data_IF_113201983392
#
_entry.id   IF_113201983392
#
_cell.length_a   1.000
_cell.length_b   1.000
_cell.length_c   1.000
_cell.angle_alpha   90.00
_cell.angle_beta   90.00
_cell.angle_gamma   90.00
#
_symmetry.space_group_name_H-M   'P 1'
#
loop_
_entity.id
_entity.type
_entity.pdbx_description
1 polymer ?
#
# COMPACT_ATOMS: atom_id res chain seq x y z
N UNK A 1 30.71 6.98 -28.94
CA UNK A 1 30.38 7.90 -29.75
C UNK A 1 29.26 8.23 -29.92
N UNK A 2 28.83 9.38 -29.50
CA UNK A 2 28.06 10.42 -28.81
C UNK A 2 26.76 10.62 -29.75
N UNK A 3 25.52 10.35 -29.54
CA UNK A 3 24.48 10.61 -30.42
C UNK A 3 23.60 11.10 -29.53
N UNK A 4 22.37 12.50 -29.49
CA UNK A 4 22.37 13.39 -28.67
C UNK A 4 20.45 12.93 -28.10
N UNK A 5 20.26 13.55 -27.27
CA UNK A 5 18.88 13.96 -27.04
C UNK A 5 18.16 14.79 -27.88
N UNK A 6 17.04 14.26 -28.16
CA UNK A 6 16.14 15.30 -28.62
C UNK A 6 15.35 15.68 -28.06
N UNK A 7 14.37 16.75 -27.62
CA UNK A 7 13.63 17.51 -26.84
C UNK A 7 12.39 17.48 -27.93
N UNK A 8 11.48 16.99 -27.39
CA UNK A 8 10.36 17.48 -27.64
C UNK A 8 9.61 18.33 -27.23
N UNK A 9 8.62 19.19 -27.87
CA UNK A 9 8.05 20.06 -27.60
C UNK A 9 6.34 20.26 -27.26
N UNK A 10 6.08 20.66 -26.03
CA UNK A 10 4.85 20.86 -25.32
C UNK A 10 3.66 21.51 -26.27
N UNK A 11 2.82 21.17 -27.02
CA UNK A 11 2.08 22.13 -27.41
C UNK A 11 0.61 21.91 -26.23
N UNK A 12 0.50 23.34 -26.36
CA UNK A 12 -0.47 24.27 -25.44
C UNK A 12 -2.05 24.07 -26.42
N UNK A 13 -2.67 23.93 -25.49
CA UNK A 13 -3.96 23.50 -26.09
C UNK A 13 -5.24 24.53 -25.28
N UNK A 14 -5.34 25.82 -25.66
CA UNK A 14 -6.09 26.21 -24.56
C UNK A 14 -7.69 25.96 -25.34
N UNK A 15 -8.52 25.48 -23.88
CA UNK A 15 -9.98 25.78 -24.42
C UNK A 15 -10.72 26.72 -23.98
N UNK A 16 -11.22 27.67 -24.85
CA UNK A 16 -12.10 28.92 -24.64
C UNK A 16 -13.32 28.11 -24.15
N UNK A 17 -14.04 28.68 -23.20
CA UNK A 17 -15.13 29.09 -22.57
C UNK A 17 -15.86 29.83 -23.39
N UNK A 18 -17.28 29.16 -23.50
CA UNK A 18 -18.25 29.99 -24.14
C UNK A 18 -19.69 29.38 -23.00
N UNK A 19 -20.50 30.49 -22.54
CA UNK A 19 -21.57 30.29 -21.95
C UNK A 19 -22.82 30.12 -22.59
N UNK A 20 -23.64 29.22 -22.34
CA UNK A 20 -24.75 28.91 -22.39
C UNK A 20 -25.85 28.85 -21.27
N UNK A 21 -26.80 29.82 -20.92
CA UNK A 21 -27.49 30.27 -20.02
C UNK A 21 -29.09 29.17 -20.82
N UNK A 22 -29.56 28.61 -20.43
CA UNK A 22 -30.94 27.99 -20.76
C UNK A 22 -31.69 27.45 -19.67
N UNK A 23 -32.90 28.99 -19.55
CA UNK A 23 -33.76 28.73 -18.33
C UNK A 23 -34.75 28.13 -18.84
N UNK A 24 -35.31 26.23 -18.29
CA UNK A 24 -36.74 25.73 -18.08
C UNK A 24 -37.42 25.41 -17.15
N UNK A 25 -37.80 26.63 -16.67
CA UNK A 25 -39.16 25.89 -15.61
C UNK A 25 -40.31 25.09 -16.02
N UNK A 26 -40.08 23.39 -15.61
CA UNK A 26 -41.02 23.15 -15.62
C UNK A 26 -41.53 22.69 -14.38
N UNK A 27 -42.40 23.03 -13.74
CA UNK A 27 -43.45 22.43 -12.76
C UNK A 27 -44.20 21.20 -12.77
N UNK A 28 -43.47 20.48 -11.21
CA UNK A 28 -43.87 19.30 -11.35
C UNK A 28 -44.34 19.17 -9.91
N UNK A 29 -46.04 18.90 -10.26
CA UNK A 29 -46.69 19.11 -9.02
C UNK A 29 -46.74 17.36 -7.85
N UNK A 30 -46.28 18.21 -6.88
CA UNK A 30 -45.95 16.83 -6.08
C UNK A 30 -47.62 16.38 -5.58
N UNK A 31 -47.53 15.19 -6.09
CA UNK A 31 -48.52 14.30 -5.37
C UNK A 31 -47.95 13.63 -3.99
N UNK A 32 -48.35 14.03 -2.86
CA UNK A 32 -48.07 13.01 -1.67
C UNK A 32 -48.63 11.45 -1.97
N UNK A 33 -47.85 10.51 -2.22
CA UNK A 33 -48.11 9.23 -1.80
C UNK A 33 -47.65 8.77 -0.26
N UNK A 34 -48.84 8.38 0.89
CA UNK A 34 -48.64 8.18 1.98
C UNK A 34 -47.78 7.12 1.85
N UNK A 35 -46.29 7.21 2.56
CA UNK A 35 -45.75 6.11 2.88
C UNK A 35 -46.07 5.54 4.03
N UNK A 36 -46.77 3.78 3.63
CA UNK A 36 -46.89 2.94 4.46
C UNK A 36 -45.42 2.41 5.19
N UNK A 37 -45.64 2.68 6.41
CA UNK A 37 -44.07 2.29 7.01
C UNK A 37 -43.73 0.73 6.94
N UNK A 38 -43.34 -0.16 6.43
CA UNK A 38 -42.38 -1.59 6.21
C UNK A 38 -41.22 -1.60 7.53
N UNK A 39 -41.33 -2.28 8.46
CA UNK A 39 -40.29 -2.43 9.16
C UNK A 39 -39.02 -3.29 8.91
N UNK A 40 -38.10 -2.53 9.16
CA UNK A 40 -36.89 -3.33 9.07
C UNK A 40 -35.93 -3.62 8.01
N UNK A 41 -35.40 -2.72 7.45
CA UNK A 41 -34.25 -2.63 6.86
C UNK A 41 -33.35 -2.16 7.56
N UNK A 42 -32.32 -2.60 8.38
CA UNK A 42 -31.00 -2.05 8.90
C UNK A 42 -30.15 -0.80 8.04
N UNK A 43 -30.93 0.42 8.47
CA UNK A 43 -29.91 1.62 8.32
C UNK A 43 -28.86 1.72 8.36
N UNK A 44 -27.74 0.81 7.51
CA UNK A 44 -26.61 1.45 7.78
C UNK A 44 -26.46 2.74 8.23
N UNK A 45 -25.33 3.15 9.02
CA UNK A 45 -25.16 4.38 10.09
C UNK A 45 -24.37 5.18 8.75
N UNK A 46 -24.59 6.44 8.89
CA UNK A 46 -24.19 7.17 8.07
C UNK A 46 -22.38 7.38 7.91
N UNK A 47 -22.00 6.85 9.38
CA UNK A 47 -20.70 6.65 9.32
C UNK A 47 -20.25 5.50 8.53
N UNK A 48 -20.66 4.30 8.32
CA UNK A 48 -20.71 3.19 7.82
C UNK A 48 -20.71 3.18 6.49
N UNK A 49 -21.67 4.23 5.83
CA UNK A 49 -21.63 4.60 4.36
C UNK A 49 -20.20 5.64 4.18
N UNK A 50 -19.80 5.99 5.26
CA UNK A 50 -18.67 7.20 4.71
C UNK A 50 -17.34 6.46 4.85
N UNK A 51 -17.40 5.39 5.36
CA UNK A 51 -16.14 4.36 5.62
C UNK A 51 -16.13 3.46 4.36
N UNK A 52 -17.09 3.16 4.25
CA UNK A 52 -17.51 2.49 2.39
C UNK A 52 -16.40 3.47 1.47
N UNK A 53 -16.94 4.81 1.45
CA UNK A 53 -16.68 5.39 0.46
C UNK A 53 -15.12 6.16 0.84
N UNK A 54 -14.70 5.89 1.40
CA UNK A 54 -12.95 6.30 2.23
C UNK A 54 -12.39 5.26 1.54
N UNK A 55 -12.74 3.89 2.02
CA UNK A 55 -11.84 2.16 1.63
C UNK A 55 -10.80 2.36 2.84
N UNK A 56 -9.52 2.12 2.09
CA UNK A 56 -8.53 2.02 2.73
C UNK A 56 -7.80 3.46 3.79
N UNK A 57 -8.22 4.24 2.70
CA UNK A 57 -7.79 5.71 3.45
C UNK A 57 -8.71 5.66 4.66
N UNK A 58 -9.22 5.03 5.25
CA UNK A 58 -10.23 5.11 6.10
C UNK A 58 -9.25 5.17 7.59
N UNK A 59 -8.51 5.49 8.98
CA UNK A 59 -8.35 5.73 9.43
C UNK A 59 -8.03 4.50 10.46
N UNK A 60 -9.15 3.52 10.58
CA UNK A 60 -9.38 2.38 11.36
C UNK A 60 -8.82 1.12 9.99
N UNK A 61 -9.19 1.63 9.17
CA UNK A 61 -9.00 0.41 8.05
C UNK A 61 -7.69 0.57 7.44
N UNK A 62 -6.82 1.55 7.51
CA UNK A 62 -5.27 2.05 7.60
C UNK A 62 -4.50 1.15 8.51
N UNK A 63 -4.93 1.29 10.21
CA UNK A 63 -4.50 0.87 11.01
C UNK A 63 -4.52 -0.78 11.11
N UNK A 64 -6.07 -1.82 10.76
CA UNK A 64 -6.47 -2.83 10.22
C UNK A 64 -5.28 -3.42 8.91
N UNK A 65 -5.15 -2.51 8.12
CA UNK A 65 -4.17 -3.16 7.24
C UNK A 65 -2.24 -2.87 7.63
N UNK A 66 -1.98 -1.82 8.47
CA UNK A 66 -0.46 -1.77 9.13
C UNK A 66 -0.74 -3.18 10.17
N UNK A 67 -1.88 -3.84 10.72
CA UNK A 67 -1.80 -4.90 11.58
C UNK A 67 -1.87 -6.29 10.50
N UNK A 68 -2.45 -6.16 9.69
CA UNK A 68 -2.49 -7.79 8.20
C UNK A 68 -0.65 -7.33 7.45
N UNK A 69 -0.37 -6.14 7.35
CA UNK A 69 1.17 -6.17 7.00
C UNK A 69 2.18 -6.85 7.82
N UNK A 70 2.00 -6.02 9.56
CA UNK A 70 2.66 -6.63 10.28
C UNK A 70 3.08 -8.36 10.92
N UNK A 71 1.71 -8.80 10.56
CA UNK A 71 1.99 -10.31 10.93
C UNK A 71 2.00 -11.03 10.07
N UNK A 72 2.60 -10.32 8.50
CA UNK A 72 3.04 -11.25 7.71
C UNK A 72 4.66 -10.65 7.63
N UNK A 73 5.33 -9.58 8.30
CA UNK A 73 6.40 -9.02 7.91
C UNK A 73 7.44 -9.30 9.52
N UNK A 74 6.40 -9.20 10.29
CA UNK A 74 7.06 -10.15 11.79
C UNK A 74 6.23 -10.53 12.78
N UNK A 75 5.26 -11.64 12.05
CA UNK A 75 4.67 -12.15 13.10
C UNK A 75 4.00 -11.79 13.85
N UNK A 76 3.47 -10.58 14.43
CA UNK A 76 2.42 -9.59 15.23
C UNK A 76 1.79 -8.93 14.88
N UNK A 77 0.64 -7.95 15.81
CA UNK A 77 -0.48 -7.03 15.14
C UNK A 77 0.45 -5.64 15.43
N UNK A 78 1.34 -5.88 16.67
CA UNK A 78 2.09 -4.55 17.16
C UNK A 78 3.15 -3.81 16.22
N UNK A 79 2.32 -3.40 15.17
CA UNK A 79 3.08 -2.54 13.66
C UNK A 79 3.69 -1.50 14.12
N UNK A 80 3.45 -0.91 15.45
CA UNK A 80 4.41 0.02 15.84
C UNK A 80 5.81 0.10 17.17
N UNK A 81 5.53 -1.29 16.94
CA UNK A 81 7.18 -2.06 17.95
C UNK A 81 8.12 -2.20 16.92
N UNK A 82 7.68 -2.07 15.47
CA UNK A 82 8.55 -2.21 14.02
C UNK A 82 9.33 -0.72 13.89
N UNK A 83 8.89 0.18 14.54
CA UNK A 83 9.55 1.41 13.76
C UNK A 83 11.38 1.06 14.19
N UNK A 84 11.62 0.37 15.67
CA UNK A 84 13.07 0.50 15.44
C UNK A 84 14.02 -1.26 15.15
N UNK A 85 13.18 -1.97 14.87
CA UNK A 85 13.64 -3.29 13.94
C UNK A 85 14.87 -3.38 12.31
N UNK A 86 15.78 -3.49 12.60
CA UNK A 86 16.45 -3.65 11.80
C UNK A 86 17.34 -4.54 11.94
N UNK A 87 17.50 -5.53 10.24
CA UNK A 87 18.20 -6.41 10.25
C UNK A 87 18.53 -6.68 8.82
N UNK A 88 20.20 -7.28 8.95
CA UNK A 88 20.06 -8.05 7.17
C UNK A 88 19.71 -9.22 7.43
N UNK A 89 18.23 -9.50 6.64
CA UNK A 89 18.13 -10.95 6.53
C UNK A 89 18.86 -11.94 5.77
N UNK A 90 19.72 -11.51 5.06
CA UNK A 90 20.22 -12.19 3.65
C UNK A 90 19.56 -12.42 2.37
N UNK A 91 18.53 -11.58 1.98
CA UNK A 91 18.12 -11.71 0.91
C UNK A 91 18.40 -10.74 -0.45
N UNK A 92 19.43 -10.37 0.18
CA UNK A 92 20.76 -9.51 -1.11
C UNK A 92 19.77 -8.14 -0.91
N UNK A 93 19.34 -7.40 -0.06
CA UNK A 93 18.88 -6.02 0.10
C UNK A 93 19.97 -5.68 0.92
N UNK A 94 20.21 -5.61 1.51
CA UNK A 94 21.32 -5.60 2.78
C UNK A 94 20.55 -5.25 4.08
N UNK A 95 20.52 -3.92 4.83
CA UNK A 95 19.67 -4.05 5.98
C UNK A 95 18.29 -3.68 5.59
N UNK A 96 17.33 -4.31 6.23
CA UNK A 96 16.05 -4.19 5.97
C UNK A 96 15.71 -4.05 7.34
N UNK A 97 14.65 -2.50 7.50
CA UNK A 97 14.34 -2.05 8.73
C UNK A 97 12.99 -0.77 8.86
N UNK A 98 12.56 -0.86 9.97
CA UNK A 98 11.23 -0.33 10.12
C UNK A 98 10.04 -0.94 9.88
N UNK A 99 8.92 0.05 9.61
CA UNK A 99 7.48 -0.63 10.08
C UNK A 99 7.16 -1.34 8.40
N UNK A 100 8.11 -1.21 7.30
CA UNK A 100 7.45 -1.83 6.18
C UNK A 100 8.87 -2.16 5.55
N UNK A 101 9.82 -2.60 6.38
CA UNK A 101 10.92 -3.26 5.61
C UNK A 101 11.65 -2.32 4.85
N UNK A 102 12.21 -1.14 5.27
CA UNK A 102 13.27 -0.08 3.87
C UNK A 102 14.10 -0.75 4.14
N UNK A 103 14.95 -0.98 2.95
CA UNK A 103 16.39 -1.38 2.56
C UNK A 103 17.55 -0.29 1.79
N UNK A 104 18.70 -1.05 2.97
CA UNK A 104 19.83 0.16 2.12
C UNK A 104 20.15 -0.01 0.93
N UNK A 105 19.58 -1.16 0.54
CA UNK A 105 20.26 -1.72 -0.95
C UNK A 105 19.09 -1.57 -1.54
N UNK A 106 17.73 -0.68 -1.89
CA UNK A 106 16.85 -0.20 -2.54
C UNK A 106 16.47 1.10 -2.89
N UNK A 107 17.04 2.02 -1.84
CA UNK A 107 17.28 3.44 -2.25
C UNK A 107 15.70 4.05 -1.29
N UNK A 108 15.11 3.01 -0.78
CA UNK A 108 13.82 3.69 0.03
C UNK A 108 14.21 4.34 1.50
N UNK A 109 15.51 3.51 1.85
CA UNK A 109 16.27 3.36 3.69
C UNK A 109 16.65 4.88 3.45
N UNK A 110 17.30 5.01 2.40
CA UNK A 110 18.08 6.36 1.84
C UNK A 110 16.99 7.63 1.92
N UNK A 111 16.06 7.70 0.86
CA UNK A 111 14.89 8.36 0.95
C UNK A 111 14.28 9.11 2.18
N UNK A 112 14.55 7.99 3.06
CA UNK A 112 13.86 7.70 4.41
C UNK A 112 14.92 8.62 5.41
N UNK A 113 15.94 8.59 5.55
CA UNK A 113 16.86 8.82 6.54
C UNK A 113 17.32 10.67 5.95
N UNK A 114 16.99 10.37 4.35
CA UNK A 114 17.27 12.32 3.50
C UNK A 114 15.62 12.49 4.27
N UNK A 115 14.67 12.16 4.18
CA UNK A 115 13.75 12.73 4.93
C UNK A 115 13.41 13.04 6.07
N UNK A 116 14.17 12.24 6.95
CA UNK A 116 14.38 12.34 8.69
C UNK A 116 15.47 13.69 8.57
N UNK A 117 16.74 13.66 8.23
CA UNK A 117 17.56 14.63 8.30
C UNK A 117 17.11 15.74 7.78
N UNK A 118 16.14 15.89 6.79
CA UNK A 118 15.60 17.44 6.47
C UNK A 118 14.73 18.19 7.84
N UNK A 119 14.01 17.33 8.22
CA UNK A 119 13.19 17.48 9.48
C UNK A 119 13.79 18.06 10.81
N UNK A 120 15.12 17.14 10.93
CA UNK A 120 15.78 17.19 12.17
C UNK A 120 17.45 16.77 11.82
N UNK A 121 18.52 18.10 11.31
CA UNK A 121 19.59 18.16 10.73
C UNK A 121 20.62 17.24 11.57
N UNK A 122 20.38 17.32 13.04
CA UNK A 122 21.55 16.86 14.21
C UNK A 122 21.38 15.24 13.86
N UNK A 123 19.73 14.57 13.68
CA UNK A 123 19.63 13.31 14.03
C UNK A 123 20.82 12.18 14.05
N UNK A 124 20.70 11.31 14.96
CA UNK A 124 21.76 9.64 14.64
C UNK A 124 21.88 9.35 13.56
N UNK A 125 20.76 9.69 12.70
CA UNK A 125 21.20 8.67 11.31
C UNK A 125 22.23 9.61 9.93
N UNK A 126 21.94 11.16 10.32
CA UNK A 126 22.27 11.83 9.63
C UNK A 126 24.28 11.52 9.12
N UNK A 127 24.79 11.14 10.09
CA UNK A 127 26.44 11.09 9.60
C UNK A 127 26.26 9.71 8.95
N UNK A 128 25.41 8.83 8.41
CA UNK A 128 25.08 7.52 7.62
C UNK A 128 24.60 7.79 6.26
N UNK A 129 24.12 8.82 6.09
CA UNK A 129 24.03 9.61 4.56
C UNK A 129 25.23 9.20 3.50
N UNK A 130 25.92 9.71 3.51
CA UNK A 130 27.38 9.62 2.64
C UNK A 130 27.47 7.78 2.17
N UNK A 131 27.45 7.32 3.50
CA UNK A 131 27.38 5.75 3.30
C UNK A 131 26.48 5.07 2.58
N UNK A 132 24.75 5.36 3.28
CA UNK A 132 23.48 4.98 2.56
C UNK A 132 23.70 4.71 0.83
N UNK A 133 24.18 6.17 0.17
CA UNK A 133 24.19 6.63 -1.23
C UNK A 133 25.20 5.72 -1.73
N UNK A 134 26.48 5.12 -0.76
CA UNK A 134 27.13 4.18 -1.32
C UNK A 134 27.06 3.41 -1.81
N UNK A 135 26.32 2.42 -0.81
CA UNK A 135 25.86 1.08 -0.63
C UNK A 135 24.57 0.84 -1.60
N UNK A 136 23.61 1.98 -1.30
CA UNK A 136 22.63 2.14 -2.97
C UNK A 136 22.52 1.11 -3.71
N UNK A 137 22.21 0.34 -3.94
CA UNK A 137 21.89 -1.03 -4.98
C UNK A 137 22.55 -1.95 -4.76
N UNK A 138 23.12 -2.32 -3.96
CA UNK A 138 24.10 -3.15 -3.20
C UNK A 138 23.64 -3.99 -1.80
N UNK A 139 24.00 -5.27 -1.29
CA UNK A 139 23.64 -5.79 0.36
C UNK A 139 25.38 -5.05 0.89
N UNK A 140 25.93 -4.19 0.77
CA UNK A 140 26.82 -3.80 1.48
C UNK A 140 26.63 -3.30 2.90
N UNK A 141 27.87 -3.16 3.93
CA UNK A 141 27.64 -3.02 4.91
C UNK A 141 28.14 -1.68 5.08
N UNK A 142 29.55 -1.57 4.22
CA UNK A 142 30.10 -0.46 4.32
C UNK A 142 30.25 0.78 4.71
N UNK A 143 30.83 1.31 6.40
CA UNK A 143 30.88 2.51 6.81
C UNK A 143 29.27 2.58 7.63
N UNK A 144 27.95 1.68 7.15
CA UNK A 144 27.48 1.72 8.68
C UNK A 144 27.94 0.56 9.89
N UNK A 145 28.31 -0.26 9.53
CA UNK A 145 29.04 -0.86 10.50
C UNK A 145 29.87 -0.32 11.31
N UNK A 146 29.89 -0.52 12.68
CA UNK A 146 29.18 -1.46 13.91
C UNK A 146 27.68 -0.62 14.35
N UNK A 147 27.89 0.60 13.94
CA UNK A 147 26.98 1.41 14.96
C UNK A 147 25.40 2.17 14.22
N UNK A 148 25.21 1.74 13.47
CA UNK A 148 24.28 1.96 12.15
C UNK A 148 22.63 1.69 13.19
N UNK A 149 22.65 0.12 13.12
CA UNK A 149 21.60 -0.56 14.08
C UNK A 149 21.45 0.11 14.97
N UNK A 150 22.46 0.29 16.10
CA UNK A 150 22.27 1.36 17.46
C UNK A 150 22.16 2.94 17.10
N UNK A 151 22.06 3.30 16.06
CA UNK A 151 21.97 4.70 15.93
C UNK A 151 20.47 4.26 15.45
N UNK A 152 19.82 3.48 14.77
CA UNK A 152 18.78 2.98 13.99
C UNK A 152 17.78 2.84 15.48
N UNK A 153 17.57 2.22 16.16
CA UNK A 153 17.15 1.88 17.58
C UNK A 153 16.96 3.46 18.45
N UNK A 154 18.03 4.01 18.21
CA UNK A 154 17.89 4.95 18.98
C UNK A 154 16.81 6.21 18.14
N UNK A 155 16.88 6.36 17.19
CA UNK A 155 16.07 7.55 16.15
C UNK A 155 14.86 6.79 16.84
N UNK A 156 14.71 5.58 16.50
CA UNK A 156 12.94 4.85 16.43
C UNK A 156 12.37 5.19 17.96
N UNK A 157 13.42 5.71 18.41
CA UNK A 157 12.50 6.55 19.86
C UNK A 157 12.06 8.12 19.81
N UNK A 158 12.72 8.62 18.65
CA UNK A 158 12.06 10.26 18.00
C UNK A 158 10.65 10.20 17.19
N UNK A 159 9.96 10.88 17.48
CA UNK A 159 8.53 10.91 17.27
C UNK A 159 9.05 11.31 15.40
N UNK A 160 10.19 12.77 15.43
CA UNK A 160 10.16 12.80 14.21
C UNK A 160 10.84 12.13 12.75
N UNK A 161 11.48 10.92 13.51
CA UNK A 161 11.86 9.78 12.67
C UNK A 161 10.41 8.53 12.73
N UNK A 162 9.79 8.57 13.61
CA UNK A 162 8.70 7.63 13.34
C UNK A 162 7.30 8.13 12.56
N UNK A 163 7.16 9.50 12.56
CA UNK A 163 6.73 10.56 11.23
C UNK A 163 7.20 10.28 9.67
N UNK A 164 8.28 10.55 9.87
CA UNK A 164 9.42 9.99 8.90
C UNK A 164 9.15 8.59 7.86
N UNK A 165 9.07 8.02 8.18
CA UNK A 165 9.02 6.11 8.29
C UNK A 165 7.26 6.06 7.94
N UNK A 166 6.25 6.72 8.73
CA UNK A 166 5.09 6.87 8.26
C UNK A 166 4.27 7.52 6.64
N UNK A 167 5.27 9.04 6.76
CA UNK A 167 5.11 9.55 5.42
C UNK A 167 5.55 9.21 4.30
N UNK A 168 6.87 7.86 4.23
CA UNK A 168 7.49 7.47 3.41
C UNK A 168 6.98 6.22 2.89
N UNK A 169 6.70 5.48 3.97
CA UNK A 169 5.73 4.53 3.42
C UNK A 169 4.20 4.93 2.78
N UNK A 170 3.28 5.83 3.17
CA UNK A 170 2.54 6.25 2.58
C UNK A 170 2.69 7.09 1.13
N UNK A 171 4.10 7.97 0.80
CA UNK A 171 4.50 8.88 -0.49
C UNK A 171 4.79 7.31 -1.50
N UNK A 172 5.47 6.14 -1.14
CA UNK A 172 6.18 5.20 -1.95
C UNK A 172 5.21 4.08 -2.01
N UNK A 173 4.37 3.24 -1.10
CA UNK A 173 3.59 2.36 -1.03
C UNK A 173 2.09 2.25 -0.49
N UNK A 174 1.80 3.40 0.37
CA UNK A 174 0.03 3.07 0.61
C UNK A 174 -0.77 3.79 -0.66
N UNK A 175 -0.13 5.55 -0.62
CA UNK A 175 -1.21 6.06 -1.41
C UNK A 175 -0.82 5.85 -2.89
N UNK A 176 0.12 5.76 -3.12
CA UNK A 176 0.27 4.91 -4.75
C UNK A 176 -0.90 3.78 -4.99
N UNK A 177 -1.27 2.66 -3.43
CA UNK A 177 -1.56 1.19 -3.83
C UNK A 177 -2.72 1.53 -3.77
N UNK A 178 -3.50 2.49 -3.15
CA UNK A 178 -4.64 2.91 -2.98
C UNK A 178 -5.41 3.75 -3.96
N UNK A 179 -4.71 4.66 -4.12
CA UNK A 179 -5.21 5.18 -5.41
C UNK A 179 -5.22 4.27 -6.88
N UNK A 180 -4.26 3.55 -6.73
CA UNK A 180 -4.52 2.48 -8.12
C UNK A 180 -5.85 1.60 -8.20
N UNK A 181 -5.81 0.79 -6.69
CA UNK A 181 -7.14 0.09 -6.23
C UNK A 181 -8.51 0.96 -6.76
N UNK A 182 -8.52 2.11 -6.19
CA UNK A 182 -9.82 3.47 -6.18
C UNK A 182 -9.89 3.52 -7.56
N UNK A 183 -8.70 3.31 -8.71
CA UNK A 183 -8.56 3.95 -10.19
C UNK A 183 -9.43 2.47 -10.94
N UNK A 184 -9.01 1.41 -10.24
CA UNK A 184 -9.38 -0.10 -11.00
C UNK A 184 -10.99 -0.16 -10.16
N UNK A 185 -11.41 0.61 -9.48
CA UNK A 185 -12.98 0.43 -8.59
C UNK A 185 -13.22 -0.39 -7.91
N UNK A 186 -11.77 -0.89 -7.19
CA UNK A 186 -11.73 -1.87 -5.78
C UNK A 186 -12.51 -1.33 -4.67
N UNK A 187 -13.23 -2.27 -4.15
CA UNK A 187 -13.32 -2.00 -2.27
C UNK A 187 -12.02 -1.93 -1.31
N UNK A 188 -12.01 -1.82 -0.04
CA UNK A 188 -10.78 -2.17 0.83
C UNK A 188 -10.31 -3.04 0.84
N UNK A 189 -10.73 -4.35 0.48
CA UNK A 189 -9.66 -5.28 0.41
C UNK A 189 -9.11 -5.18 -0.44
N UNK A 190 -9.14 -5.07 -2.22
CA UNK A 190 -8.63 -5.11 -3.31
C UNK A 190 -7.46 -3.73 -2.79
N UNK A 191 -8.07 -2.79 -2.53
CA UNK A 191 -6.83 -1.67 -1.97
C UNK A 191 -5.71 -2.22 -0.83
N UNK A 192 -5.86 -3.05 -0.05
CA UNK A 192 -5.00 -4.03 1.01
C UNK A 192 -4.35 -4.83 -0.02
N UNK A 193 -4.82 -5.66 -0.97
CA UNK A 193 -4.39 -6.68 -1.65
C UNK A 193 -3.00 -5.76 -2.39
N UNK A 194 -3.23 -4.59 -3.11
CA UNK A 194 -2.40 -3.84 -4.13
C UNK A 194 -1.33 -3.47 -2.98
N UNK A 195 -1.88 -2.62 -1.78
CA UNK A 195 -0.76 -2.65 -0.68
C UNK A 195 0.40 -3.43 -0.18
N UNK A 196 -0.10 -4.63 0.14
CA UNK A 196 0.22 -5.96 0.62
C UNK A 196 1.25 -6.16 -0.63
N UNK A 197 0.70 -6.19 -1.81
CA UNK A 197 1.87 -6.55 -3.33
C UNK A 197 2.89 -5.68 -3.15
N UNK A 198 2.47 -4.32 -3.31
CA UNK A 198 3.87 -3.12 -3.68
C UNK A 198 4.82 -3.07 -2.10
N UNK A 199 4.24 -3.40 -0.93
CA UNK A 199 5.58 -3.81 0.57
C UNK A 199 6.24 -4.86 -0.05
N UNK A 200 5.38 -5.72 -0.80
CA UNK A 200 6.59 -6.77 -0.49
C UNK A 200 7.50 -7.13 -2.54
N UNK A 201 6.81 -6.36 -2.99
CA UNK A 201 7.22 -6.18 -4.63
C UNK A 201 7.90 -5.26 -4.99
N UNK A 202 7.71 -4.08 -4.26
CA UNK A 202 7.66 -2.50 -4.94
C UNK A 202 7.30 -1.93 -5.86
N UNK A 203 7.45 -0.84 -6.01
CA UNK A 203 7.02 0.02 -7.39
C UNK A 203 7.40 -0.19 -8.70
N UNK A 204 8.55 -0.56 -8.78
CA UNK A 204 9.60 -1.22 -9.83
C UNK A 204 8.54 -1.61 -11.27
N UNK A 205 9.67 -1.78 -12.29
CA UNK A 205 9.19 -1.87 -13.34
C UNK A 205 9.61 -3.93 -13.55
N UNK A 206 10.44 -4.09 -13.14
CA UNK A 206 10.64 -6.02 -13.11
C UNK A 206 9.67 -6.51 -13.52
N UNK A 207 9.49 -7.77 -13.27
CA UNK A 207 8.51 -8.51 -14.32
C UNK A 207 7.95 -9.34 -12.96
N UNK A 208 8.21 -9.56 -11.46
CA UNK A 208 7.53 -9.44 -10.18
C UNK A 208 6.92 -8.34 -9.68
N UNK A 209 7.54 -6.78 -9.94
CA UNK A 209 6.83 -6.01 -9.27
C UNK A 209 5.51 -5.59 -9.41
N UNK A 210 4.69 -4.50 -8.46
CA UNK A 210 3.54 -4.43 -8.45
C UNK A 210 3.16 -3.95 -9.69
N UNK A 211 3.40 -3.41 -10.52
CA UNK A 211 2.82 -2.76 -12.03
C UNK A 211 2.69 -4.03 -12.91
N UNK A 212 3.37 -4.71 -12.89
CA UNK A 212 4.07 -6.09 -13.47
C UNK A 212 3.25 -6.95 -13.22
N UNK A 213 2.33 -7.60 -11.94
CA UNK A 213 1.50 -7.86 -11.28
C UNK A 213 0.05 -7.69 -11.63
N UNK A 214 -0.27 -6.32 -11.38
CA UNK A 214 -1.79 -5.71 -11.87
C UNK A 214 -1.66 -7.02 -13.15
N UNK A 215 -0.60 -5.55 -14.26
CA UNK A 215 -0.71 -6.12 -15.61
C UNK A 215 -0.78 -7.46 -16.07
N UNK A 216 -0.60 -8.57 -15.11
CA UNK A 216 -0.83 -10.37 -15.35
C UNK A 216 -2.55 -10.41 -15.02
N UNK A 217 -2.75 -9.52 -14.13
CA UNK A 217 -4.46 -9.82 -13.57
C UNK A 217 -5.10 -9.45 -14.12
N UNK A 218 -4.82 -8.64 -15.39
CA UNK A 218 -6.01 -6.89 -15.97
C UNK A 218 -5.86 -8.13 -17.13
N UNK A 219 -4.75 -9.05 -18.02
CA UNK A 219 -4.60 -9.97 -19.21
C UNK A 219 -5.65 -11.14 -18.52
N UNK A 220 -6.13 -11.54 -17.50
CA UNK A 220 -7.05 -12.78 -17.33
C UNK A 220 -8.39 -12.27 -16.88
N UNK A 221 -8.70 -10.83 -16.15
CA UNK A 221 -9.96 -10.23 -15.75
C UNK A 221 -10.08 -8.80 -15.75
N UNK A 222 -11.31 -8.29 -16.24
CA UNK A 222 -11.65 -6.76 -16.26
C UNK A 222 -11.81 -6.62 -14.81
N UNK A 223 -11.34 -5.37 -14.25
CA UNK A 223 -11.45 -4.73 -12.76
C UNK A 223 -13.01 -4.17 -12.91
N UNK A 224 -13.50 -3.81 -12.03
CA UNK A 224 -15.09 -3.12 -11.66
C UNK A 224 -14.94 -2.06 -12.31
N UNK A 225 -13.93 -1.30 -12.32
CA UNK A 225 -13.60 0.14 -13.56
C UNK A 225 -13.93 0.15 -14.77
N UNK A 226 -14.01 -1.20 -14.97
CA UNK A 226 -14.35 -1.61 -16.97
C UNK A 226 -15.30 -2.65 -16.40
N UNK A 227 -16.57 -2.83 -15.52
CA UNK A 227 -17.59 -3.36 -15.74
C UNK A 227 -17.29 -4.99 -15.59
N UNK A 228 -15.76 -5.56 -14.91
CA UNK A 228 -16.04 -6.82 -14.58
C UNK A 228 -16.49 -6.95 -12.96
N UNK A 229 -16.28 -8.52 -12.96
CA UNK A 229 -16.60 -8.82 -11.33
C UNK A 229 -15.78 -8.46 -10.28
N UNK A 230 -15.30 -7.78 -9.02
CA UNK A 230 -14.36 -7.36 -8.24
C UNK A 230 -13.83 -9.13 -7.53
N UNK A 231 -14.80 -10.20 -7.49
CA UNK A 231 -13.78 -11.22 -6.78
C UNK A 231 -13.41 -11.86 -7.98
N UNK A 232 -13.65 -11.73 -8.84
CA UNK A 232 -12.86 -12.68 -10.50
C UNK A 232 -11.65 -11.89 -10.59
N UNK A 233 -11.83 -10.35 -10.75
CA UNK A 233 -10.48 -9.65 -10.48
C UNK A 233 -9.59 -9.80 -9.62
N UNK A 234 -10.25 -10.04 -8.32
CA UNK A 234 -9.21 -10.14 -7.42
C UNK A 234 -8.48 -11.39 -6.93
N UNK A 235 -8.96 -12.48 -7.54
CA UNK A 235 -9.03 -14.26 -7.45
C UNK A 235 -7.47 -13.91 -8.24
N UNK A 236 -7.84 -13.07 -9.85
CA UNK A 236 -6.91 -13.36 -10.75
C UNK A 236 -5.67 -12.57 -10.50
N UNK A 237 -5.96 -11.33 -9.81
CA UNK A 237 -4.68 -10.37 -9.19
C UNK A 237 -3.84 -11.64 -7.70
N UNK A 238 -4.93 -12.20 -6.83
CA UNK A 238 -3.96 -13.11 -5.95
C UNK A 238 -3.39 -14.33 -6.80
N UNK A 239 -3.54 -14.36 -7.92
CA UNK A 239 -2.92 -15.91 -8.61
C UNK A 239 -2.00 -15.29 -9.21
N UNK A 240 -1.92 -14.35 -9.89
CA UNK A 240 -0.55 -13.20 -10.12
C UNK A 240 0.06 -13.08 -9.70
N UNK A 241 -0.36 -12.59 -8.06
CA UNK A 241 0.36 -12.49 -6.95
C UNK A 241 1.26 -13.61 -6.85
N UNK A 242 0.52 -14.95 -6.23
CA UNK A 242 0.61 -16.17 -6.04
C UNK A 242 1.87 -16.54 -6.60
N UNK A 243 2.27 -16.36 -8.35
CA UNK A 243 2.87 -16.99 -8.98
C UNK A 243 4.35 -15.93 -9.36
N UNK A 244 4.07 -14.42 -8.40
CA UNK A 244 5.23 -13.81 -8.32
C UNK A 244 6.24 -13.84 -7.12
N UNK A 245 5.80 -14.04 -6.51
CA UNK A 245 6.11 -14.83 -5.20
C UNK A 245 7.40 -15.99 -5.31
N UNK A 246 6.28 -17.00 -5.98
CA UNK A 246 7.30 -18.38 -6.40
C UNK A 246 8.37 -18.00 -7.67
N UNK A 247 8.75 -16.95 -7.73
CA UNK A 247 9.96 -16.43 -8.68
C UNK A 247 10.79 -16.18 -7.78
N UNK A 248 10.82 -15.73 -6.58
CA UNK A 248 11.46 -15.30 -5.32
C UNK A 248 12.12 -16.48 -4.65
N UNK A 249 12.94 -17.27 -4.06
CA UNK A 249 13.14 -18.54 -3.47
C UNK A 249 12.75 -17.91 -1.56
N UNK A 250 13.26 -16.55 -1.27
CA UNK A 250 13.06 -15.93 -0.03
C UNK A 250 11.61 -15.70 0.24
N UNK A 251 10.23 -15.67 -0.31
CA UNK A 251 9.01 -15.52 -0.91
C UNK A 251 8.32 -16.56 -0.79
N UNK A 252 8.78 -17.71 -1.03
CA UNK A 252 8.19 -19.15 -1.22
C UNK A 252 6.88 -19.27 -0.34
N UNK A 253 6.74 -18.81 0.59
CA UNK A 253 5.80 -19.13 1.74
C UNK A 253 4.80 -18.39 1.02
N UNK A 254 3.17 -18.80 0.64
CA UNK A 254 1.99 -17.77 0.19
C UNK A 254 0.94 -17.50 1.41
N UNK A 255 1.16 -17.91 2.39
CA UNK A 255 0.57 -17.80 3.61
C UNK A 255 -0.32 -16.39 3.56
N UNK A 256 0.29 -15.27 3.65
CA UNK A 256 -0.41 -13.90 3.93
C UNK A 256 -1.50 -13.76 2.58
N UNK A 257 -1.24 -14.39 1.65
CA UNK A 257 -2.52 -14.51 0.30
C UNK A 257 -3.05 -15.81 0.88
N UNK A 258 -2.76 -17.19 0.77
CA UNK A 258 -3.44 -18.18 0.77
C UNK A 258 -4.41 -18.43 2.01
N UNK A 259 -3.90 -17.52 3.23
CA UNK A 259 -4.36 -18.47 4.80
C UNK A 259 -4.74 -16.50 5.05
N UNK A 260 -5.00 -15.76 4.49
CA UNK A 260 -5.22 -14.57 5.13
C UNK A 260 -6.04 -14.00 3.90
N UNK A 261 -5.70 -13.11 2.75
CA UNK A 261 -6.38 -12.49 1.57
C UNK A 261 -7.43 -13.21 1.05
N UNK A 262 -7.27 -14.59 0.54
CA UNK A 262 -8.01 -15.16 -0.39
C UNK A 262 -9.05 -16.05 0.57
N UNK A 263 -9.07 -15.80 2.26
CA UNK A 263 -9.87 -16.61 2.82
C UNK A 263 -11.13 -15.18 3.26
N UNK A 264 -10.74 -14.09 3.32
CA UNK A 264 -11.30 -12.61 3.43
C UNK A 264 -12.32 -12.58 2.36
N UNK A 265 -11.32 -12.66 0.64
CA UNK A 265 -11.56 -12.65 -0.50
C UNK A 265 -13.47 -13.54 -0.39
N UNK A 266 -12.88 -15.17 0.00
CA UNK A 266 -13.73 -16.05 -0.33
C UNK A 266 -14.99 -15.89 0.47
N UNK A 267 -14.99 -15.30 2.46
CA UNK A 267 -16.46 -14.98 3.25
C UNK A 267 -16.77 -13.63 2.34
N UNK A 268 -16.46 -12.85 1.00
CA UNK A 268 -16.85 -12.20 0.62
C UNK A 268 -16.83 -10.94 1.78
N UNK A 269 -15.52 -10.59 1.81
CA UNK A 269 -15.40 -9.59 3.09
C UNK A 269 -14.63 -8.14 2.11
N UNK A 270 -15.65 -7.75 1.17
CA UNK A 270 -14.72 -6.68 0.16
C UNK A 270 -14.54 -5.63 0.81
N UNK A 271 -15.12 -4.99 1.83
CA UNK A 271 -14.72 -4.12 3.02
C UNK A 271 -14.25 -3.95 3.48
N UNK A 272 -13.42 -5.35 4.06
CA UNK A 272 -12.10 -5.84 5.06
C UNK A 272 -12.74 -5.02 6.40
N UNK A 273 -13.96 -5.37 6.86
CA UNK A 273 -14.56 -5.56 8.00
C UNK A 273 -14.32 -6.73 8.86
N UNK A 274 -14.02 -6.30 10.14
CA UNK A 274 -13.56 -7.01 11.44
C UNK A 274 -15.18 -8.03 11.62
N UNK A 275 -15.30 -8.73 12.51
CA UNK A 275 -13.94 -9.65 12.62
C UNK A 275 -13.25 -10.22 11.70
N UNK A 276 -11.90 -9.84 11.62
CA UNK A 276 -11.01 -11.17 11.20
C UNK A 276 -9.81 -11.74 11.38
N UNK A 277 -10.18 -13.18 10.40
CA UNK A 277 -9.34 -14.30 11.38
C UNK A 277 -8.83 -14.71 9.94
N UNK A 278 -7.38 -15.03 10.45
CA UNK A 278 -6.35 -15.28 9.17
C UNK A 278 -5.15 -16.18 9.99
N UNK A 279 -4.50 -16.77 8.94
CA UNK A 279 -3.28 -17.38 9.50
C UNK A 279 -2.09 -16.68 8.43
N UNK A 280 -0.67 -16.27 9.04
CA UNK A 280 0.33 -16.66 8.43
C UNK A 280 1.41 -17.33 8.86
N UNK A 281 2.40 -18.29 8.04
CA UNK A 281 3.08 -18.74 8.78
C UNK A 281 2.96 -20.31 9.67
N UNK A 282 1.60 -20.19 9.88
CA UNK A 282 1.06 -21.37 10.11
C UNK A 282 0.38 -20.30 11.36
N UNK A 283 1.02 -19.50 12.08
CA UNK A 283 0.05 -18.57 13.29
C UNK A 283 -1.04 -18.12 12.98
N UNK A 284 -1.57 -17.59 13.59
CA UNK A 284 -3.73 -17.40 13.97
C UNK A 284 -3.23 -15.73 14.60
N UNK A 285 -4.41 -15.22 13.68
CA UNK A 285 -4.25 -13.58 14.33
C UNK A 285 -5.93 -13.74 14.46
N UNK A 286 -5.95 -12.45 15.18
CA UNK A 286 -7.37 -12.11 15.28
C UNK A 286 -8.01 -10.35 15.02
N UNK A 287 -8.52 -9.72 14.52
CA UNK A 287 -9.13 -8.44 14.55
C UNK A 287 -10.20 -8.31 14.95
N UNK A 288 -11.07 -8.03 16.08
CA UNK A 288 -12.49 -8.49 16.35
C UNK A 288 -13.30 -6.84 16.34
#
# INVERSE_FOLDING_TARGET
>A
MHHPHTSTSRRTTRLTRTAGLAVLALGLTFTAIPATAQPGVPTSSAAHLEAAATGLDDPAKKDIAMQLVSSAENSTLDWKAQYGYIEDIGDGRGYTAGIIGFCSGTGDMLDLVELYTEREPGNALASYLPALREVDGTDSHEGLDPGFTDAWAEAASDPAFEQAQNDERDRVYFDPAVRQGKADGLGTLGQFAYYDAIVMHGGGTDATSFGSIRQRALAVASPPSQGGDETAYLDAFLDARVWAMKQEEAHSDTSRVDTAQRVFLRNGNLDLDPPLDWKVYGDSFHIG
#
